data_IF_198877669238
#
_entry.id   IF_198877669238
#
_cell.length_a   1.000
_cell.length_b   1.000
_cell.length_c   1.000
_cell.angle_alpha   90.00
_cell.angle_beta   90.00
_cell.angle_gamma   90.00
#
_symmetry.space_group_name_H-M   'P 1'
#
loop_
_entity.id
_entity.type
_entity.pdbx_description
1 polymer ?
#
# COMPACT_ATOMS: atom_id res chain seq x y z
N UNK A 1 -26.60 -3.70 12.45
CA UNK A 1 -25.24 -3.37 12.18
C UNK A 1 -25.28 -2.20 11.36
N UNK A 2 -24.12 -1.69 12.15
CA UNK A 2 -23.67 -0.35 10.86
C UNK A 2 -22.99 -0.79 9.78
N UNK A 3 -23.12 -0.55 9.02
CA UNK A 3 -22.02 -0.51 7.48
C UNK A 3 -21.45 0.40 7.78
N UNK A 4 -19.83 0.22 7.22
CA UNK A 4 -18.29 0.82 7.25
C UNK A 4 -18.86 2.12 6.63
N UNK A 5 -19.72 2.25 5.72
CA UNK A 5 -19.38 3.93 5.20
C UNK A 5 -20.41 4.44 6.71
N UNK A 6 -21.61 4.21 7.19
CA UNK A 6 -22.49 4.70 8.21
C UNK A 6 -21.71 4.74 9.28
N UNK A 7 -20.30 3.97 9.78
CA UNK A 7 -19.55 4.76 10.64
C UNK A 7 -18.94 5.20 10.74
N UNK A 8 -18.41 5.72 8.96
CA UNK A 8 -16.87 6.69 9.06
C UNK A 8 -18.17 7.42 8.87
N UNK A 9 -19.07 7.75 8.19
CA UNK A 9 -19.74 9.43 7.77
C UNK A 9 -20.11 9.55 9.27
N UNK A 10 -20.56 9.04 10.79
CA UNK A 10 -21.07 9.84 11.93
C UNK A 10 -19.51 9.67 12.45
N UNK A 11 -18.29 9.69 12.06
CA UNK A 11 -16.75 10.18 12.95
C UNK A 11 -16.32 10.83 13.30
N UNK A 12 -16.46 11.56 14.80
CA UNK A 12 -16.19 12.68 14.77
C UNK A 12 -14.44 13.47 14.68
N UNK A 13 -14.02 13.62 13.48
CA UNK A 13 -13.23 14.09 12.86
C UNK A 13 -12.25 15.18 13.89
N UNK A 14 -11.30 15.03 14.01
CA UNK A 14 -10.12 15.97 14.58
C UNK A 14 -9.56 16.51 13.46
N UNK A 15 -9.43 17.99 13.97
CA UNK A 15 -9.03 18.47 12.59
C UNK A 15 -7.30 18.55 12.77
N UNK A 16 -6.96 18.26 11.36
CA UNK A 16 -5.68 17.46 10.61
C UNK A 16 -4.80 18.12 11.62
N UNK A 17 -4.37 19.24 11.61
CA UNK A 17 -3.05 20.01 12.97
C UNK A 17 -2.89 19.47 14.05
N UNK A 18 -4.22 19.31 14.44
CA UNK A 18 -4.37 18.48 15.58
C UNK A 18 -3.63 16.96 15.96
N UNK A 19 -4.08 16.58 14.90
CA UNK A 19 -3.60 14.78 14.24
C UNK A 19 -2.02 15.14 14.30
N UNK A 20 -1.34 15.70 13.85
CA UNK A 20 -0.18 15.62 13.32
C UNK A 20 0.51 16.32 14.32
N UNK A 21 0.06 17.66 15.22
CA UNK A 21 0.90 17.94 16.81
C UNK A 21 1.21 16.75 17.58
N UNK A 22 0.26 15.70 17.72
CA UNK A 22 0.63 14.24 18.18
C UNK A 22 1.58 13.64 17.85
N UNK A 23 2.48 14.26 16.72
CA UNK A 23 3.82 13.86 15.91
C UNK A 23 4.81 14.75 16.46
N UNK A 24 4.22 15.68 16.84
CA UNK A 24 5.23 17.04 17.29
C UNK A 24 5.18 17.41 15.89
N UNK A 25 4.09 17.53 14.59
CA UNK A 25 4.35 18.80 13.98
C UNK A 25 3.51 19.68 13.96
N UNK A 26 4.38 20.75 13.23
CA UNK A 26 3.52 21.91 13.52
C UNK A 26 3.20 22.26 12.33
N UNK A 27 2.19 23.57 12.15
CA UNK A 27 1.45 23.57 11.45
C UNK A 27 2.10 24.55 10.19
N UNK A 28 3.12 24.65 10.56
CA UNK A 28 3.80 25.64 9.61
C UNK A 28 4.96 23.98 8.83
N UNK A 29 5.19 22.92 8.82
CA UNK A 29 5.31 21.75 8.36
C UNK A 29 4.52 20.72 7.18
N UNK A 30 3.08 21.12 7.60
CA UNK A 30 2.19 20.80 6.62
C UNK A 30 1.47 21.44 5.75
N UNK A 31 1.12 21.04 4.96
CA UNK A 31 0.24 21.97 3.36
C UNK A 31 -1.33 21.62 3.89
N UNK A 32 -2.27 22.34 4.12
CA UNK A 32 -3.58 21.86 4.30
C UNK A 32 -4.02 21.56 2.98
N UNK A 33 -4.65 20.39 3.30
CA UNK A 33 -5.82 20.06 2.20
C UNK A 33 -7.22 19.88 2.76
N UNK A 34 -7.90 20.91 2.68
CA UNK A 34 -9.39 20.69 4.35
C UNK A 34 -8.92 20.70 5.21
N UNK A 35 -9.67 20.66 6.13
CA UNK A 35 -10.26 20.49 7.49
C UNK A 35 -9.50 19.29 8.09
N UNK A 36 -9.23 17.89 7.07
CA UNK A 36 -9.11 16.60 8.12
C UNK A 36 -7.89 16.16 7.05
N UNK A 37 -7.53 16.48 5.73
CA UNK A 37 -6.18 16.41 5.75
C UNK A 37 -5.17 16.96 5.42
N UNK A 38 -4.08 16.52 4.70
CA UNK A 38 -2.57 17.47 4.48
C UNK A 38 -1.76 16.80 4.21
N UNK A 39 -0.77 17.57 3.70
CA UNK A 39 0.79 16.63 3.28
C UNK A 39 1.70 17.02 3.88
N UNK A 40 2.95 16.51 4.60
CA UNK A 40 3.84 16.83 5.28
C UNK A 40 5.02 16.99 4.40
N UNK A 41 5.46 18.39 4.72
CA UNK A 41 6.55 18.95 3.72
C UNK A 41 8.09 18.05 3.97
N UNK A 42 8.34 18.64 2.80
CA UNK A 42 9.70 18.11 2.41
C UNK A 42 10.74 18.95 3.54
N UNK A 43 10.56 19.75 3.61
CA UNK A 43 11.45 20.49 5.02
C UNK A 43 10.83 19.63 6.20
N UNK A 44 10.14 19.14 6.44
CA UNK A 44 10.03 18.76 7.91
C UNK A 44 11.14 17.55 7.83
N UNK A 45 10.96 16.75 6.64
CA UNK A 45 11.93 15.12 6.71
C UNK A 45 13.36 15.84 7.46
N UNK A 46 13.70 16.85 6.44
CA UNK A 46 15.00 17.39 6.44
C UNK A 46 15.23 17.38 8.07
N UNK A 47 14.52 17.83 8.73
CA UNK A 47 14.51 18.47 10.39
C UNK A 47 14.52 17.45 11.49
N UNK A 48 14.17 16.32 10.72
CA UNK A 48 14.14 15.09 11.73
C UNK A 48 14.77 13.76 11.06
N UNK A 49 15.30 13.53 9.57
CA UNK A 49 16.24 12.95 9.15
C UNK A 49 17.28 12.04 10.21
N UNK A 50 17.80 12.89 11.00
CA UNK A 50 19.29 12.24 12.13
C UNK A 50 18.19 11.72 13.28
N UNK A 51 16.22 11.77 13.56
CA UNK A 51 16.10 10.58 14.60
C UNK A 51 16.45 9.50 14.45
N UNK A 52 16.59 8.37 15.83
CA UNK A 52 16.55 7.05 15.65
C UNK A 52 15.26 7.01 14.80
N UNK A 53 15.29 5.52 14.71
CA UNK A 53 14.50 5.22 14.26
C UNK A 53 13.31 4.50 15.15
N UNK A 54 12.08 4.36 15.04
CA UNK A 54 10.63 3.46 15.56
C UNK A 54 10.98 1.81 15.04
N UNK A 55 10.45 1.40 16.11
CA UNK A 55 10.15 0.05 15.51
C UNK A 55 9.43 -0.27 14.42
N UNK A 56 9.26 -0.74 13.11
CA UNK A 56 8.46 -1.33 12.14
C UNK A 56 8.10 -2.88 12.20
N UNK A 57 6.50 -2.22 12.15
CA UNK A 57 6.21 -3.66 12.13
C UNK A 57 5.20 -3.67 10.73
N UNK A 58 5.58 -5.05 10.32
CA UNK A 58 5.13 -5.32 9.05
C UNK A 58 3.72 -5.98 9.05
N UNK A 59 2.90 -5.71 8.91
CA UNK A 59 1.40 -6.52 8.92
C UNK A 59 0.96 -7.26 7.27
N UNK A 60 0.71 -8.57 7.04
CA UNK A 60 0.84 -9.22 5.95
C UNK A 60 -0.32 -10.32 5.97
N UNK A 61 -1.06 -10.94 4.99
CA UNK A 61 -1.54 -12.28 5.43
C UNK A 61 -1.41 -13.55 4.96
N UNK A 62 -1.85 -14.53 5.41
CA UNK A 62 -2.04 -15.98 4.32
C UNK A 62 -2.53 -15.73 2.98
N UNK A 63 -2.71 -16.65 1.71
CA UNK A 63 -3.24 -16.36 0.33
C UNK A 63 -4.40 -15.65 0.44
N UNK A 64 -4.97 -14.71 -0.67
CA UNK A 64 -5.78 -13.82 -0.29
C UNK A 64 -6.81 -15.37 -0.70
N UNK A 65 -8.27 -14.93 -0.50
CA UNK A 65 -8.95 -15.57 -0.14
C UNK A 65 -10.34 -15.01 -0.95
N UNK A 66 -11.36 -15.37 -1.63
CA UNK A 66 -12.66 -14.76 -1.88
C UNK A 66 -13.54 -13.98 -0.87
N UNK A 67 -13.53 -14.79 0.55
CA UNK A 67 -13.51 -13.81 1.63
C UNK A 67 -13.29 -12.85 2.12
N UNK A 68 -11.56 -12.40 1.36
CA UNK A 68 -11.10 -11.69 2.07
C UNK A 68 -10.43 -11.94 4.21
N UNK A 69 -8.93 -11.78 4.06
CA UNK A 69 -8.38 -12.09 5.08
C UNK A 69 -8.44 -10.47 6.34
N UNK A 70 -9.15 -9.25 5.86
CA UNK A 70 -8.46 -8.26 6.52
C UNK A 70 -7.81 -7.75 7.30
N UNK A 71 -6.66 -7.64 6.32
CA UNK A 71 -5.30 -7.21 6.49
C UNK A 71 -5.39 -5.76 6.89
N UNK A 72 -5.83 -4.97 6.18
CA UNK A 72 -6.04 -3.48 6.19
C UNK A 72 -6.52 -2.79 7.26
N UNK A 73 -7.83 -3.89 7.77
CA UNK A 73 -8.59 -3.76 8.97
C UNK A 73 -7.74 -3.87 10.14
N UNK A 74 -6.96 -5.20 10.31
CA UNK A 74 -6.06 -5.22 11.62
C UNK A 74 -4.56 -4.50 11.08
N UNK A 75 -4.46 -3.91 10.56
CA UNK A 75 -3.07 -2.42 10.25
C UNK A 75 -3.68 -1.48 10.86
N UNK A 76 -4.76 -1.14 10.76
CA UNK A 76 -5.38 0.06 11.00
C UNK A 76 -6.00 -0.10 12.59
N UNK A 77 -6.41 -1.16 13.08
CA UNK A 77 -7.08 -1.70 14.78
C UNK A 77 -5.25 -1.74 15.19
N UNK A 78 -4.53 -2.71 14.98
CA UNK A 78 -3.33 -2.78 15.64
C UNK A 78 -3.13 -1.17 15.84
N UNK A 79 -2.81 0.09 14.64
CA UNK A 79 -2.22 0.82 15.04
C UNK A 79 -3.14 1.72 16.15
N UNK A 80 -4.44 1.64 16.11
CA UNK A 80 -5.70 2.27 17.32
C UNK A 80 -4.77 1.31 18.48
N UNK A 81 -5.11 0.34 18.42
CA UNK A 81 -4.46 -0.60 19.79
C UNK A 81 -3.14 0.06 20.44
N UNK A 82 -2.22 0.79 19.76
CA UNK A 82 -0.81 1.19 20.18
C UNK A 82 -1.41 2.43 20.92
N UNK A 83 -2.24 3.06 20.05
CA UNK A 83 -2.82 4.59 20.63
C UNK A 83 -3.58 4.39 21.65
N UNK A 84 -4.15 3.38 22.36
CA UNK A 84 -4.72 3.21 23.84
C UNK A 84 -3.95 2.60 24.53
N UNK A 85 -2.98 2.17 24.07
CA UNK A 85 -2.08 2.06 25.57
C UNK A 85 -1.02 2.76 25.37
N UNK A 86 -0.54 3.85 25.18
CA UNK A 86 -0.09 5.02 25.37
C UNK A 86 1.27 5.49 24.29
N UNK A 87 1.06 4.52 23.19
CA UNK A 87 2.27 3.75 22.50
C UNK A 87 2.85 5.25 21.54
N UNK A 88 3.53 6.06 21.13
CA UNK A 88 3.57 6.80 19.83
C UNK A 88 3.60 6.51 18.68
N UNK A 89 2.66 5.96 18.01
CA UNK A 89 2.34 5.23 16.94
C UNK A 89 1.45 5.95 15.59
N UNK A 90 2.37 5.48 14.31
CA UNK A 90 2.25 6.15 12.85
C UNK A 90 1.41 4.63 12.13
N UNK A 91 0.44 4.61 11.50
CA UNK A 91 -0.31 3.86 10.72
C UNK A 91 0.46 4.21 9.28
N UNK A 92 0.88 3.25 8.30
CA UNK A 92 1.38 3.66 6.99
C UNK A 92 1.01 2.80 6.03
N UNK A 93 0.18 3.69 4.89
CA UNK A 93 -0.70 2.64 4.11
C UNK A 93 -0.90 3.22 2.56
N UNK A 94 -0.95 2.18 1.34
CA UNK A 94 -1.27 2.70 -0.01
C UNK A 94 -2.56 3.80 0.37
N UNK A 95 -2.27 4.44 -0.66
CA UNK A 95 -3.33 5.55 -1.64
C UNK A 95 -4.56 3.85 -2.22
N UNK A 96 -5.22 4.19 -1.75
CA UNK A 96 -6.47 3.28 -3.01
C UNK A 96 -6.50 4.21 -4.27
N UNK A 97 -6.79 3.03 -5.28
CA UNK A 97 -7.24 3.16 -6.34
C UNK A 97 -8.63 3.46 -6.74
N UNK A 98 -9.20 4.43 -7.61
CA UNK A 98 -10.24 4.67 -8.49
C UNK A 98 -11.06 3.26 -9.17
N UNK A 99 -10.07 2.08 -9.94
CA UNK A 99 -10.48 1.54 -10.46
C UNK A 99 -10.68 0.43 -9.40
N UNK A 100 -9.97 -0.42 -8.59
CA UNK A 100 -10.77 -1.15 -7.32
C UNK A 100 -11.51 -0.59 -6.50
N UNK A 101 -11.76 1.16 -6.30
CA UNK A 101 -13.35 1.47 -5.52
C UNK A 101 -14.33 0.91 -6.06
N UNK A 102 -14.25 1.07 -7.29
CA UNK A 102 -15.55 1.17 -7.97
C UNK A 102 -15.87 -0.31 -8.72
N UNK A 103 -14.71 -1.33 -8.28
CA UNK A 103 -15.42 -2.57 -8.99
C UNK A 103 -15.15 -3.73 -7.44
N UNK A 104 -15.06 -4.79 -7.64
CA UNK A 104 -15.79 -6.09 -6.80
C UNK A 104 -15.32 -5.53 -5.31
N UNK A 105 -13.84 -5.22 -5.18
CA UNK A 105 -12.66 -4.64 -4.01
C UNK A 105 -13.63 -4.06 -3.21
N UNK A 106 -13.98 -2.89 -3.62
CA UNK A 106 -14.57 -1.52 -3.11
C UNK A 106 -13.43 -0.97 -2.82
N UNK A 107 -13.43 -0.02 -1.68
CA UNK A 107 -12.48 0.84 -0.65
C UNK A 107 -11.43 0.33 -0.33
N UNK A 108 -10.36 0.71 0.30
CA UNK A 108 -9.35 0.72 1.10
C UNK A 108 -9.17 0.97 2.40
N UNK A 109 -10.05 1.71 3.07
CA UNK A 109 -9.80 2.41 4.48
C UNK A 109 -9.83 1.72 5.42
N UNK A 110 -9.73 0.24 5.65
CA UNK A 110 -10.15 -0.73 6.69
C UNK A 110 -11.77 -1.02 6.10
N UNK A 111 -12.12 -1.46 8.03
CA UNK A 111 -13.73 -1.84 8.11
C UNK A 111 -13.73 -2.14 9.23
N UNK A 112 -15.50 -1.57 9.61
CA UNK A 112 -15.58 -1.38 10.91
C UNK A 112 -15.67 -0.26 11.88
N UNK A 113 -14.75 -1.03 13.20
CA UNK A 113 -14.33 0.15 13.93
C UNK A 113 -12.93 0.75 13.80
N UNK A 114 -12.48 0.13 12.98
CA UNK A 114 -10.89 -0.21 12.46
C UNK A 114 -10.66 0.42 10.85
N UNK A 115 -10.87 1.80 10.91
CA UNK A 115 -11.00 2.44 9.55
C UNK A 115 -10.40 4.19 9.49
N UNK A 116 -9.58 4.33 8.26
CA UNK A 116 -8.84 5.21 8.13
C UNK A 116 -10.28 6.53 7.60
N UNK A 117 -9.70 7.75 8.19
CA UNK A 117 -10.93 8.45 7.72
C UNK A 117 -10.10 10.00 7.54
N UNK A 118 -10.79 10.96 6.73
CA UNK A 118 -12.13 10.84 5.47
C UNK A 118 -11.86 9.76 5.11
N UNK A 119 -12.90 8.42 4.70
CA UNK A 119 -12.67 7.48 4.26
C UNK A 119 -12.93 7.47 2.78
N UNK A 120 -14.13 8.82 2.65
CA UNK A 120 -14.78 9.39 1.01
C UNK A 120 -13.85 9.78 0.37
N UNK A 121 -12.92 10.98 0.95
CA UNK A 121 -11.79 11.58 0.11
C UNK A 121 -10.80 10.94 -0.21
N UNK A 122 -10.29 9.72 0.56
CA UNK A 122 -9.10 8.68 0.50
C UNK A 122 -9.46 7.95 -0.30
N UNK A 123 -10.51 6.97 -0.98
CA UNK A 123 -11.44 6.24 -1.73
C UNK A 123 -11.33 7.27 -2.94
N UNK A 124 -11.16 8.60 -3.27
CA UNK A 124 -11.95 9.44 -4.78
C UNK A 124 -10.37 9.70 -5.28
N UNK A 125 -10.44 11.45 -5.12
CA UNK A 125 -9.24 12.25 -5.60
C UNK A 125 -8.24 12.64 -4.49
N UNK A 126 -8.85 12.01 -3.23
CA UNK A 126 -7.70 12.23 -2.20
C UNK A 126 -7.41 13.95 -1.80
N UNK A 127 -5.86 13.45 -2.48
CA UNK A 127 -4.69 15.01 -2.60
C UNK A 127 -4.50 15.24 -3.86
N UNK A 128 -5.08 14.46 -4.79
CA UNK A 128 -4.59 14.52 -6.48
C UNK A 128 -3.34 13.68 -6.40
N UNK A 129 -3.15 13.03 -6.17
CA UNK A 129 -1.55 12.42 -6.08
C UNK A 129 -1.94 11.04 -7.58
N UNK A 130 -2.51 10.55 -7.66
CA UNK A 130 -2.87 9.29 -8.94
C UNK A 130 -3.24 10.42 -10.08
N UNK A 131 -3.82 11.38 -10.02
CA UNK A 131 -4.08 12.62 -11.24
C UNK A 131 -2.85 13.01 -11.82
N UNK A 132 -1.89 13.21 -10.35
CA UNK A 132 -0.64 13.85 -11.22
C UNK A 132 0.57 12.84 -11.63
N UNK A 133 0.48 11.47 -11.16
CA UNK A 133 1.12 10.51 -11.81
C UNK A 133 0.69 10.08 -12.74
N UNK A 134 -1.08 9.90 -13.54
CA UNK A 134 -1.31 9.67 -15.10
C UNK A 134 -1.18 11.07 -15.53
N UNK A 135 -1.48 12.55 -15.00
CA UNK A 135 -0.64 13.16 -16.08
C UNK A 135 0.59 13.45 -16.33
N UNK A 136 1.96 12.86 -15.75
CA UNK A 136 2.99 12.58 -15.59
C UNK A 136 2.90 11.37 -16.87
N UNK A 137 2.69 10.42 -17.00
CA UNK A 137 2.67 9.59 -17.61
C UNK A 137 2.21 9.37 -19.10
N UNK A 138 0.81 10.20 -19.16
CA UNK A 138 0.76 10.75 -20.25
C UNK A 138 1.39 11.76 -21.04
N UNK A 139 1.82 12.43 -19.79
CA UNK A 139 2.44 13.73 -20.80
C UNK A 139 4.08 12.91 -21.62
N UNK A 140 4.75 11.98 -21.09
CA UNK A 140 5.68 11.39 -21.25
C UNK A 140 5.61 10.99 -22.75
N UNK A 141 3.86 9.88 -22.70
CA UNK A 141 3.45 9.18 -24.11
C UNK A 141 3.50 10.45 -25.23
N UNK A 142 2.53 11.66 -24.85
CA UNK A 142 2.38 12.57 -25.80
C UNK A 142 3.59 13.43 -25.95
N UNK A 143 5.11 13.36 -25.51
CA UNK A 143 6.01 14.14 -25.87
C UNK A 143 6.25 13.46 -26.96
N UNK A 144 6.58 11.71 -26.42
CA UNK A 144 7.34 10.54 -27.63
C UNK A 144 6.20 10.59 -29.07
N UNK A 145 5.05 10.54 -28.71
CA UNK A 145 4.26 10.56 -30.15
C UNK A 145 4.54 12.14 -30.61
N UNK A 146 5.03 12.96 -30.20
CA UNK A 146 5.15 14.53 -30.69
C UNK A 146 6.60 14.67 -31.51
N UNK A 147 7.85 13.70 -30.85
CA UNK A 147 9.15 13.66 -30.97
C UNK A 147 9.22 12.83 -32.77
N UNK A 148 8.29 11.92 -32.18
CA UNK A 148 8.21 10.91 -33.91
C UNK A 148 7.63 11.84 -34.95
N UNK A 149 6.36 12.56 -34.70
CA UNK A 149 5.91 13.34 -35.87
C UNK A 149 6.77 14.72 -36.24
N UNK A 150 7.68 15.12 -35.14
CA UNK A 150 7.89 16.25 -35.67
C UNK A 150 9.28 16.20 -36.36
N UNK A 151 9.59 15.19 -37.11
CA UNK A 151 10.84 14.92 -37.83
C UNK A 151 11.93 13.74 -37.36
N UNK A 152 11.48 13.05 -36.11
CA UNK A 152 11.84 12.07 -35.48
C UNK A 152 13.50 11.76 -35.26
N UNK A 153 14.17 13.23 -34.72
CA UNK A 153 15.63 13.15 -34.97
C UNK A 153 15.93 11.91 -34.09
N UNK A 154 15.43 11.38 -33.16
CA UNK A 154 15.88 10.10 -32.16
C UNK A 154 15.99 8.56 -32.75
N UNK A 155 15.87 8.78 -34.55
CA UNK A 155 14.72 7.46 -34.88
C UNK A 155 14.53 6.36 -34.41
N UNK A 156 13.47 6.48 -33.69
CA UNK A 156 13.07 5.60 -32.97
C UNK A 156 11.95 4.97 -34.46
N UNK A 157 12.00 3.64 -33.98
CA UNK A 157 10.76 3.49 -34.75
C UNK A 157 9.34 3.10 -34.17
N UNK A 158 8.32 3.11 -34.88
CA UNK A 158 6.89 3.82 -34.36
C UNK A 158 6.90 2.19 -33.34
N UNK A 159 6.81 0.84 -34.07
CA UNK A 159 6.68 -0.04 -34.07
C UNK A 159 7.16 -0.75 -32.71
N UNK A 160 8.33 0.14 -32.24
CA UNK A 160 9.11 -0.51 -30.98
C UNK A 160 8.86 0.19 -29.99
N UNK A 161 7.70 1.25 -29.78
CA UNK A 161 7.42 2.05 -28.58
C UNK A 161 7.24 1.24 -27.75
N UNK A 162 7.39 1.32 -26.36
CA UNK A 162 6.88 0.25 -25.37
C UNK A 162 6.26 1.13 -24.13
N UNK A 163 6.27 2.29 -24.34
CA UNK A 163 5.29 3.45 -23.45
C UNK A 163 4.34 3.15 -23.44
N UNK A 164 3.64 3.15 -21.91
CA UNK A 164 2.17 2.88 -22.49
C UNK A 164 1.74 3.84 -22.04
N UNK A 165 0.31 4.37 -22.27
CA UNK A 165 -0.88 5.39 -21.09
C UNK A 165 -1.71 4.91 -20.06
N UNK A 166 -2.04 5.49 -19.53
CA UNK A 166 -2.74 5.09 -18.54
C UNK A 166 -3.75 5.78 -18.07
N UNK A 167 -4.78 5.01 -17.21
CA UNK A 167 -5.75 6.01 -16.40
C UNK A 167 -5.83 5.08 -15.53
N UNK A 168 -6.72 6.05 -14.43
CA UNK A 168 -6.91 5.35 -12.95
C UNK A 168 -8.40 4.33 -12.88
N UNK A 169 -8.71 3.83 -13.72
CA UNK A 169 -9.82 2.41 -14.16
C UNK A 169 -9.95 1.39 -14.66
N UNK A 170 -10.66 0.84 -14.05
CA UNK A 170 -10.59 -0.63 -14.56
C UNK A 170 -11.61 -0.47 -16.11
N UNK A 171 -10.74 -0.79 -17.22
CA UNK A 171 -11.06 -0.61 -17.94
C UNK A 171 -10.31 -1.77 -19.18
N UNK A 172 -11.22 -2.59 -19.65
CA UNK A 172 -10.48 -3.63 -20.55
C UNK A 172 -10.60 -3.10 -22.14
N UNK A 173 -11.32 -2.22 -22.58
CA UNK A 173 -11.40 -1.67 -24.00
C UNK A 173 -10.23 -1.18 -24.17
N UNK A 174 -9.23 -0.77 -23.40
CA UNK A 174 -8.43 0.26 -23.40
C UNK A 174 -7.10 -0.67 -23.81
N UNK A 175 -7.21 -2.07 -23.41
CA UNK A 175 -5.70 -2.71 -23.18
C UNK A 175 -5.09 -2.41 -24.94
N UNK A 176 -5.70 -2.65 -25.90
CA UNK A 176 -5.25 -2.65 -27.42
C UNK A 176 -6.13 -1.94 -27.34
N UNK A 177 -5.16 -0.72 -28.47
CA UNK A 177 -6.14 0.49 -28.95
C UNK A 177 -4.79 0.95 -30.10
N UNK A 178 -5.66 1.78 -31.27
CA UNK A 178 -4.90 2.45 -32.37
C UNK A 178 -4.88 3.76 -32.13
N UNK A 179 -3.78 4.00 -31.78
CA UNK A 179 -3.72 6.09 -32.06
C UNK A 179 -3.01 6.08 -33.33
N UNK A 180 -2.82 8.16 -33.26
CA UNK A 180 -2.94 8.46 -34.27
C UNK A 180 -3.82 8.18 -35.70
N UNK A 181 -4.89 8.07 -35.46
CA UNK A 181 -5.40 7.65 -36.50
C UNK A 181 -6.38 9.16 -37.19
N UNK A 182 -6.37 9.51 -38.25
CA UNK A 182 -7.26 10.80 -38.58
C UNK A 182 -5.98 11.46 -40.08
N UNK A 183 -5.46 12.81 -39.84
CA UNK A 183 -5.14 13.60 -41.00
C UNK A 183 -3.63 12.87 -40.73
N UNK A 184 -2.85 13.69 -41.44
CA UNK A 184 -1.45 13.54 -41.31
C UNK A 184 -0.82 14.48 -39.59
N UNK A 185 -1.68 15.75 -39.68
CA UNK A 185 -1.05 16.25 -38.25
C UNK A 185 -1.41 15.47 -36.93
N UNK A 186 -2.45 14.68 -36.80
CA UNK A 186 -2.79 13.53 -35.88
C UNK A 186 -1.86 12.63 -35.32
N UNK A 187 -0.52 12.65 -36.14
CA UNK A 187 0.29 11.51 -35.55
C UNK A 187 0.49 10.49 -36.48
N UNK A 188 1.49 9.52 -36.29
CA UNK A 188 2.05 8.62 -36.45
C UNK A 188 0.81 7.07 -36.09
N UNK A 189 0.29 6.69 -36.89
CA UNK A 189 -0.25 5.04 -36.80
C UNK A 189 -0.09 4.48 -35.92
N UNK A 190 -0.02 4.09 -34.67
CA UNK A 190 0.32 2.63 -33.89
C UNK A 190 -0.53 2.31 -33.09
N UNK A 191 -0.23 0.96 -32.67
CA UNK A 191 -0.44 0.33 -31.36
C UNK A 191 -0.42 1.06 -30.29
N UNK A 192 -1.17 1.16 -29.09
CA UNK A 192 -0.97 1.88 -27.86
C UNK A 192 -1.88 1.04 -26.66
N UNK A 193 -1.96 1.17 -25.83
CA UNK A 193 -2.05 0.63 -24.68
C UNK A 193 -2.17 1.45 -23.40
N UNK A 194 -3.60 1.29 -22.39
CA UNK A 194 -3.65 1.87 -21.38
C UNK A 194 -3.60 0.91 -20.05
N UNK A 195 -2.37 1.19 -19.21
CA UNK A 195 -2.40 0.49 -17.94
C UNK A 195 -3.60 0.93 -17.05
N UNK A 196 -3.34 0.26 -15.71
CA UNK A 196 -4.25 1.36 -14.78
C UNK A 196 -3.07 2.32 -13.89
N UNK A 197 -3.11 3.47 -13.27
CA UNK A 197 -2.35 3.88 -13.08
C UNK A 197 -1.49 3.48 -12.17
N UNK A 198 -1.93 2.96 -10.81
CA UNK A 198 -1.45 2.05 -10.11
C UNK A 198 -0.17 0.94 -10.60
N UNK A 199 -0.60 0.61 -11.62
CA UNK A 199 0.20 -0.56 -12.54
C UNK A 199 1.51 0.48 -13.30
N UNK A 200 1.72 1.55 -13.59
CA UNK A 200 1.91 2.33 -14.00
C UNK A 200 3.97 2.39 -13.32
N UNK A 201 5.12 2.76 -14.25
CA UNK A 201 6.32 3.01 -14.03
C UNK A 201 6.49 3.82 -13.19
N UNK A 202 6.03 5.06 -13.64
CA UNK A 202 5.42 6.43 -12.95
C UNK A 202 5.13 5.89 -11.29
N UNK A 203 4.08 5.68 -10.79
CA UNK A 203 3.95 5.12 -9.70
C UNK A 203 4.71 4.23 -8.61
N UNK A 204 5.76 3.27 -9.15
CA UNK A 204 6.35 2.64 -8.75
C UNK A 204 7.67 3.50 -8.36
N UNK A 205 8.16 4.29 -9.12
CA UNK A 205 9.28 4.91 -9.34
C UNK A 205 8.97 6.24 -8.21
N UNK A 206 7.71 6.65 -7.95
CA UNK A 206 6.98 7.73 -7.00
C UNK A 206 7.72 7.12 -5.89
N UNK A 207 7.14 5.82 -5.63
CA UNK A 207 6.93 4.88 -3.84
C UNK A 207 8.13 4.51 -3.91
N UNK A 208 9.49 5.07 -4.56
CA UNK A 208 10.79 4.33 -4.28
C UNK A 208 11.67 5.12 -4.52
N UNK A 209 11.38 6.78 -4.62
CA UNK A 209 12.33 7.78 -5.12
C UNK A 209 12.69 8.74 -3.41
N UNK A 210 13.75 8.76 -3.13
CA UNK A 210 13.61 9.08 -1.35
C UNK A 210 13.97 10.35 -1.57
N UNK A 211 14.45 11.29 -2.81
CA UNK A 211 14.16 13.06 -2.43
C UNK A 211 13.60 13.24 -4.40
N UNK A 212 13.20 14.54 -4.37
CA UNK A 212 13.22 14.67 -5.68
C UNK A 212 14.46 14.81 -6.50
N UNK A 213 15.11 14.47 -6.23
CA UNK A 213 16.76 14.53 -7.22
C UNK A 213 16.25 13.38 -7.40
N UNK A 214 16.29 11.93 -6.56
CA UNK A 214 15.91 11.23 -7.25
C UNK A 214 15.40 10.79 -7.47
N UNK A 215 13.73 11.07 -7.71
CA UNK A 215 13.05 10.91 -8.79
C UNK A 215 13.30 11.41 -10.07
N UNK A 216 13.67 12.56 -10.15
CA UNK A 216 14.27 13.01 -11.46
C UNK A 216 15.47 12.11 -12.27
N UNK A 217 16.03 11.91 -11.27
CA UNK A 217 16.99 10.66 -12.08
C UNK A 217 16.53 9.50 -12.66
N UNK A 218 15.82 8.83 -11.52
CA UNK A 218 14.49 7.78 -11.70
C UNK A 218 13.84 7.85 -13.23
N UNK A 219 13.18 9.09 -13.46
CA UNK A 219 12.70 9.27 -14.49
C UNK A 219 13.12 9.45 -15.63
N UNK A 220 14.65 9.78 -15.59
CA UNK A 220 15.50 9.92 -16.99
C UNK A 220 16.05 8.97 -17.26
N UNK A 221 16.10 7.43 -16.90
CA UNK A 221 16.47 6.32 -17.04
C UNK A 221 14.65 5.19 -17.52
N UNK A 222 13.84 5.82 -17.73
CA UNK A 222 12.61 5.39 -18.20
C UNK A 222 12.78 4.93 -19.44
N UNK A 223 12.76 4.04 -20.12
CA UNK A 223 13.28 3.28 -21.08
C UNK A 223 11.70 3.39 -21.91
N UNK A 224 11.50 4.40 -23.45
CA UNK A 224 10.20 4.29 -23.49
C UNK A 224 9.97 4.21 -25.03
N UNK A 225 11.01 3.58 -25.65
CA UNK A 225 10.78 2.96 -27.41
C UNK A 225 12.23 2.59 -27.49
N UNK A 226 12.33 1.85 -29.02
CA UNK A 226 13.79 1.75 -29.07
C UNK A 226 14.19 2.44 -31.02
N UNK A 227 14.91 2.18 -31.10
CA UNK A 227 15.20 3.27 -32.51
C UNK A 227 15.11 1.57 -33.05
N UNK A 228 15.02 2.31 -34.66
CA UNK A 228 15.90 1.34 -35.84
C UNK A 228 16.50 0.28 -35.98
N UNK A 229 18.06 0.94 -35.52
CA UNK A 229 18.96 0.16 -35.07
C UNK A 229 18.96 -0.51 -33.44
N UNK A 230 17.95 -0.71 -32.53
CA UNK A 230 17.50 -1.44 -31.52
C UNK A 230 18.09 -0.96 -30.52
N UNK A 231 18.71 0.53 -30.59
CA UNK A 231 19.02 1.00 -29.47
C UNK A 231 18.08 1.77 -28.98
N UNK A 232 18.21 1.78 -27.01
CA UNK A 232 17.02 1.84 -26.41
C UNK A 232 16.99 3.77 -26.17
N UNK A 233 15.59 4.24 -26.28
CA UNK A 233 15.04 5.79 -25.94
C UNK A 233 14.62 6.06 -24.75
N UNK A 234 15.31 7.06 -23.70
CA UNK A 234 14.65 7.23 -22.82
C UNK A 234 13.80 8.53 -22.16
N UNK A 235 13.16 8.58 -21.26
CA UNK A 235 12.48 10.23 -20.97
C UNK A 235 13.66 10.99 -21.00
N UNK A 236 14.93 11.29 -20.89
CA UNK A 236 15.90 11.95 -20.75
C UNK A 236 15.94 12.37 -21.84
N UNK A 237 16.16 11.43 -23.23
CA UNK A 237 16.56 11.56 -24.69
C UNK A 237 15.29 12.61 -24.78
N UNK A 238 13.97 12.13 -24.56
CA UNK A 238 12.83 12.97 -25.45
C UNK A 238 12.47 14.09 -24.67
N UNK A 239 13.47 14.47 -23.51
CA UNK A 239 13.55 16.02 -22.56
C UNK A 239 12.39 15.72 -22.04
N UNK A 240 11.36 14.76 -21.74
CA UNK A 240 10.24 15.11 -20.40
C UNK A 240 10.64 14.98 -19.18
N UNK A 241 11.70 14.71 -18.69
CA UNK A 241 12.36 14.49 -17.26
C UNK A 241 11.50 15.98 -16.45
N UNK A 242 11.72 16.68 -16.94
CA UNK A 242 11.73 18.13 -16.24
C UNK A 242 9.55 18.53 -16.07
N UNK A 243 9.49 17.97 -17.25
CA UNK A 243 7.89 18.46 -16.91
C UNK A 243 7.56 17.38 -16.20
N UNK A 244 7.31 16.25 -15.83
CA UNK A 244 7.03 15.16 -15.63
C UNK A 244 7.34 15.53 -14.01
N UNK A 245 8.51 16.11 -13.54
CA UNK A 245 8.85 16.01 -12.32
C UNK A 245 8.31 17.28 -11.86
N UNK A 246 7.82 18.49 -12.73
CA UNK A 246 6.71 19.44 -12.20
C UNK A 246 6.01 19.04 -11.97
N UNK A 247 4.89 18.23 -12.60
CA UNK A 247 3.69 17.34 -12.57
C UNK A 247 3.63 16.75 -10.87
N UNK A 248 4.73 16.07 -10.49
CA UNK A 248 5.21 15.25 -9.77
C UNK A 248 5.26 16.28 -7.95
N UNK A 249 5.61 17.15 -8.19
CA UNK A 249 6.26 18.21 -7.26
C UNK A 249 5.27 17.70 -5.85
N UNK A 250 3.94 17.83 -5.63
CA UNK A 250 3.18 17.96 -4.75
C UNK A 250 2.81 16.45 -4.27
N UNK A 251 2.71 15.59 -5.70
CA UNK A 251 2.71 14.03 -5.32
C UNK A 251 3.63 13.19 -4.54
N UNK A 252 5.11 14.45 -4.45
CA UNK A 252 6.27 13.77 -3.76
C UNK A 252 6.32 13.79 -2.00
N UNK A 253 4.94 14.72 -1.57
CA UNK A 253 4.53 14.71 -0.75
C UNK A 253 4.07 13.93 0.03
N UNK A 254 4.16 12.71 1.45
CA UNK A 254 3.34 11.58 1.84
C UNK A 254 2.02 12.84 2.54
N UNK A 255 0.92 12.12 2.10
CA UNK A 255 -0.34 12.49 3.34
C UNK A 255 -0.49 11.91 4.64
N UNK A 256 -1.23 12.78 5.33
CA UNK A 256 -1.51 12.44 7.09
C UNK A 256 -3.26 12.71 7.02
N UNK A 257 -3.78 12.13 7.30
CA UNK A 257 -4.96 11.25 8.59
C UNK A 257 -5.48 10.85 9.00
N UNK A 258 -6.21 10.72 9.99
CA UNK A 258 -6.36 9.90 10.51
C UNK A 258 -7.25 8.54 11.16
N UNK A 259 -7.49 7.53 12.17
CA UNK A 259 -8.27 6.81 11.99
C UNK A 259 -9.11 7.32 13.25
N UNK A 260 -9.95 6.51 13.36
CA UNK A 260 -11.60 6.51 13.92
C UNK A 260 -10.68 7.39 15.74
N UNK A 261 -10.31 6.39 16.25
CA UNK A 261 -9.56 6.47 17.15
C UNK A 261 -8.23 8.05 17.23
N UNK A 262 -8.43 9.03 16.70
CA UNK A 262 -7.06 9.69 16.13
C UNK A 262 -6.06 8.99 16.14
N UNK A 263 -5.81 7.92 15.85
CA UNK A 263 -4.21 7.16 15.35
C UNK A 263 -3.81 8.22 14.02
N UNK A 264 -2.35 8.66 13.84
CA UNK A 264 -2.12 9.62 12.74
C UNK A 264 -1.56 8.28 11.64
N UNK A 265 -2.34 8.58 10.34
CA UNK A 265 -2.08 7.73 9.38
C UNK A 265 -1.31 8.40 8.24
N UNK A 266 -0.53 8.23 7.88
CA UNK A 266 0.28 8.03 6.49
C UNK A 266 -0.07 7.77 5.46
N UNK A 267 -0.68 8.14 4.39
CA UNK A 267 -1.12 7.94 2.88
C UNK A 267 -0.26 7.74 2.22
N UNK A 268 0.40 7.29 1.06
CA UNK A 268 1.25 7.81 0.17
C UNK A 268 1.37 6.61 -1.05
N UNK A 269 1.39 6.75 -2.17
CA UNK A 269 1.31 5.61 -3.27
C UNK A 269 0.45 4.72 -3.14
N UNK A 270 0.27 3.83 -4.32
CA UNK A 270 -0.61 2.27 -4.32
C UNK A 270 -0.06 1.89 -5.36
N UNK A 271 1.18 1.24 -5.71
CA UNK A 271 1.66 0.10 -6.76
C UNK A 271 0.81 -0.80 -5.99
N UNK A 272 0.75 -1.59 -7.38
CA UNK A 272 0.45 -2.74 -7.35
C UNK A 272 1.07 -3.67 -7.08
N UNK A 273 1.23 -4.90 -6.06
CA UNK A 273 1.92 -6.01 -5.88
C UNK A 273 2.05 -6.71 -6.85
N UNK A 274 1.51 -7.70 -7.43
CA UNK A 274 1.28 -7.82 -8.76
C UNK A 274 2.17 -7.53 -9.74
N UNK A 275 2.29 -6.14 -10.31
CA UNK A 275 3.03 -5.68 -10.58
C UNK A 275 4.50 -4.99 -10.39
N UNK A 276 4.38 -4.41 -9.35
CA UNK A 276 5.75 -3.57 -8.96
C UNK A 276 5.72 -3.89 -6.98
N UNK A 277 6.17 -3.45 -6.30
CA UNK A 277 6.61 -3.73 -5.16
C UNK A 277 4.99 -3.81 -4.14
N UNK A 278 4.04 -3.12 -4.06
CA UNK A 278 2.67 -3.29 -3.51
C UNK A 278 2.78 -3.21 -1.98
N UNK A 279 3.47 -1.66 -1.83
CA UNK A 279 3.64 -0.92 -0.41
C UNK A 279 3.42 0.41 -0.70
N UNK A 280 2.99 1.35 0.76
CA UNK A 280 3.39 2.47 0.55
C UNK A 280 4.85 3.06 -0.28
N UNK A 281 5.14 4.39 -0.38
CA UNK A 281 6.14 4.88 -0.30
C UNK A 281 7.44 4.57 0.57
N UNK A 282 9.10 4.86 0.08
CA UNK A 282 9.72 4.91 0.88
C UNK A 282 9.76 5.89 1.85
N UNK A 283 9.25 6.89 1.52
CA UNK A 283 9.61 8.28 1.62
C UNK A 283 7.97 8.09 2.80
N UNK A 284 6.97 7.80 2.58
CA UNK A 284 6.14 7.97 3.93
C UNK A 284 6.61 6.57 4.85
N UNK A 285 7.38 5.38 5.04
CA UNK A 285 7.48 4.91 6.06
C UNK A 285 9.01 5.50 6.50
N UNK A 286 9.81 5.97 6.31
CA UNK A 286 11.09 6.58 6.90
C UNK A 286 10.73 7.97 7.79
N UNK A 287 9.55 8.70 7.14
CA UNK A 287 9.25 9.74 7.51
C UNK A 287 8.35 9.31 8.94
N UNK A 288 8.01 8.24 8.88
CA UNK A 288 6.76 7.75 9.81
C UNK A 288 7.98 7.32 10.98
N UNK A 289 9.12 6.35 10.66
CA UNK A 289 10.09 5.34 11.71
C UNK A 289 10.74 6.80 12.21
N UNK A 290 10.76 8.29 11.66
CA UNK A 290 11.71 9.65 12.40
C UNK A 290 10.56 10.31 13.11
N UNK A 291 9.38 9.51 13.31
CA UNK A 291 8.35 10.20 14.12
C UNK A 291 7.81 9.86 15.24
N UNK A 292 7.59 8.73 14.92
CA UNK A 292 7.23 7.60 15.82
C UNK A 292 7.74 6.86 16.81
N UNK A 293 7.63 6.18 17.64
CA UNK A 293 8.14 4.94 18.67
C UNK A 293 7.99 4.33 17.37
N UNK A 294 6.34 3.49 17.16
CA UNK A 294 5.97 2.16 16.72
C UNK A 294 5.65 2.63 14.98
N UNK A 295 5.52 1.83 14.13
CA UNK A 295 5.44 2.65 12.72
C UNK A 295 4.37 0.82 12.44
N UNK A 296 2.88 0.99 11.92
CA UNK A 296 2.65 -0.59 11.19
C UNK A 296 2.09 -0.24 9.88
N UNK A 297 2.87 -0.65 9.21
CA UNK A 297 2.39 -0.81 7.61
C UNK A 297 2.43 -1.88 7.22
N UNK A 298 1.71 -2.13 5.81
CA UNK A 298 1.32 -3.18 5.44
C UNK A 298 1.90 -3.90 3.86
N UNK A 299 1.93 -4.99 3.16
CA UNK A 299 2.28 -5.06 1.75
C UNK A 299 1.22 -5.41 1.39
N UNK A 300 0.56 -5.57 -0.31
CA UNK A 300 -0.33 -6.56 -1.26
C UNK A 300 -0.57 -7.58 -1.23
N UNK A 301 -1.72 -8.29 -1.05
CA UNK A 301 -1.89 -10.01 -1.33
C UNK A 301 -1.57 -10.80 0.04
N UNK A 302 -1.01 -11.93 -0.87
CA UNK A 302 -0.25 -13.05 0.92
C UNK A 302 0.80 -12.57 1.12
N UNK A 303 1.83 -12.92 2.14
CA UNK A 303 3.11 -13.23 2.15
C UNK A 303 3.95 -13.81 1.25
N UNK A 304 3.11 -14.20 0.41
CA UNK A 304 4.35 -15.55 -0.27
C UNK A 304 4.45 -13.98 -1.41
N UNK A 305 3.47 -13.41 -2.20
CA UNK A 305 4.19 -11.95 -2.90
C UNK A 305 4.42 -10.77 -2.36
N UNK A 306 3.28 -9.87 -1.15
CA UNK A 306 3.50 -8.83 -1.01
C UNK A 306 4.83 -8.68 -0.09
N UNK A 307 4.77 -9.23 0.97
CA UNK A 307 5.83 -9.87 2.24
C UNK A 307 7.59 -9.95 1.71
N UNK A 308 7.36 -10.77 0.83
CA UNK A 308 8.35 -10.93 0.14
C UNK A 308 9.08 -9.59 -1.06
N UNK A 309 7.95 -8.99 -1.56
CA UNK A 309 8.37 -8.06 -2.07
C UNK A 309 8.73 -6.77 -1.39
N UNK A 310 8.22 -6.60 -0.30
CA UNK A 310 8.46 -5.78 0.92
C UNK A 310 9.91 -5.96 1.76
N UNK A 311 10.40 -7.53 1.63
CA UNK A 311 11.72 -7.83 1.85
C UNK A 311 12.95 -7.72 1.11
N UNK A 312 12.49 -7.88 0.04
CA UNK A 312 13.45 -7.91 -1.03
C UNK A 312 13.85 -6.82 -2.20
N UNK A 313 12.86 -5.85 -2.01
CA UNK A 313 12.72 -4.91 -2.75
C UNK A 313 13.10 -3.85 -1.57
N UNK A 314 11.48 -3.36 -1.10
CA UNK A 314 11.80 -1.79 -0.06
C UNK A 314 12.69 -1.60 0.61
N UNK A 315 13.11 -2.87 1.39
CA UNK A 315 13.65 -2.86 2.73
C UNK A 315 15.25 -2.89 1.84
N UNK A 316 15.52 -3.46 1.09
CA UNK A 316 17.10 -3.65 0.48
C UNK A 316 17.07 -2.38 0.06
N UNK A 317 16.10 -1.68 -1.03
CA UNK A 317 16.16 0.23 -1.89
C UNK A 317 16.43 0.95 -0.72
N UNK A 318 15.58 0.99 0.25
CA UNK A 318 15.46 1.89 1.68
C UNK A 318 16.60 2.12 2.72
N UNK A 319 16.74 0.79 2.97
CA UNK A 319 17.83 -0.15 4.14
C UNK A 319 16.78 0.27 5.31
N UNK A 320 15.63 -0.40 4.91
CA UNK A 320 14.72 -0.62 5.99
C UNK A 320 14.94 -2.03 6.51
N UNK A 321 14.51 -2.71 8.09
CA UNK A 321 14.25 -3.41 8.56
C UNK A 321 13.00 -3.87 9.57
N UNK A 322 12.12 -4.78 9.85
CA UNK A 322 11.24 -5.16 10.35
C UNK A 322 11.67 -5.89 11.56
N UNK A 323 11.11 -4.97 12.45
CA UNK A 323 11.08 -5.56 13.46
C UNK A 323 10.33 -6.58 14.08
N UNK A 324 9.27 -6.79 13.46
CA UNK A 324 7.92 -7.69 13.44
C UNK A 324 7.52 -7.86 12.18
N UNK A 325 6.23 -9.02 11.84
CA UNK A 325 5.74 -9.35 10.73
C UNK A 325 4.68 -9.96 11.58
N UNK A 326 3.41 -9.31 11.43
CA UNK A 326 2.20 -9.61 12.25
C UNK A 326 1.69 -10.67 10.67
N UNK A 327 1.64 -11.69 10.94
CA UNK A 327 0.64 -12.79 9.88
C UNK A 327 -0.89 -12.73 10.00
N UNK A 328 -1.54 -12.16 9.77
CA UNK A 328 -2.89 -12.28 9.44
C UNK A 328 -3.37 -13.54 8.61
N UNK A 329 -4.44 -14.33 9.66
CA UNK A 329 -5.41 -15.39 9.12
C UNK A 329 -6.81 -15.67 9.09
N UNK A 330 -7.41 -15.76 8.95
CA UNK A 330 -9.01 -16.51 9.48
C UNK A 330 -9.19 -17.59 9.55
N UNK A 331 -10.36 -17.95 10.49
CA UNK A 331 -10.37 -19.24 9.94
C UNK A 331 -11.27 -19.62 8.81
N UNK A 332 -11.90 -19.30 8.02
CA UNK A 332 -12.97 -18.88 6.79
C UNK A 332 -11.75 -19.67 5.93
N UNK A 333 -10.74 -18.62 5.19
CA UNK A 333 -9.80 -18.59 4.82
C UNK A 333 -9.39 -20.12 4.82
N UNK A 334 -8.69 -20.69 5.82
CA UNK A 334 -8.04 -21.95 5.83
C UNK A 334 -9.16 -23.12 6.11
N UNK A 335 -10.40 -22.86 6.08
CA UNK A 335 -11.68 -24.02 6.03
C UNK A 335 -11.74 -23.89 4.59
N UNK A 336 -11.50 -22.86 3.85
CA UNK A 336 -11.59 -22.62 2.15
C UNK A 336 -10.34 -23.44 1.37
N UNK A 337 -9.39 -22.99 2.01
CA UNK A 337 -7.88 -23.91 1.49
C UNK A 337 -8.05 -25.13 1.85
N UNK A 338 -8.53 -25.91 3.03
CA UNK A 338 -8.90 -27.13 3.00
C UNK A 338 -10.23 -27.79 2.31
N UNK A 339 -10.90 -27.14 1.52
CA UNK A 339 -11.64 -27.35 0.15
C UNK A 339 -13.25 -27.27 1.01
N UNK A 340 -13.43 -26.35 2.18
CA UNK A 340 -14.92 -26.14 2.39
C UNK A 340 -15.35 -25.19 1.34
N UNK A 341 -16.45 -25.10 0.55
CA UNK A 341 -17.59 -24.13 -0.18
C UNK A 341 -17.83 -23.10 0.14
N UNK A 342 -17.38 -21.88 -0.27
CA UNK A 342 -17.61 -20.67 -0.22
C UNK A 342 -18.69 -20.29 1.07
N UNK A 343 -20.04 -20.55 0.35
CA UNK A 343 -21.44 -20.68 1.06
C UNK A 343 -21.77 -21.55 2.31
N UNK A 344 -20.47 -22.64 3.07
CA UNK A 344 -20.66 -23.16 4.12
C UNK A 344 -19.52 -22.72 5.21
N UNK A 345 -18.43 -21.94 4.81
CA UNK A 345 -17.59 -21.11 5.40
C UNK A 345 -17.64 -20.67 6.91
N UNK A 346 -19.13 -20.46 7.37
CA UNK A 346 -19.38 -20.26 8.91
C UNK A 346 -19.96 -21.76 9.24
N UNK A 347 -19.83 -22.73 8.83
CA UNK A 347 -20.05 -24.12 9.64
C UNK A 347 -18.77 -24.22 10.20
N UNK A 348 -18.58 -24.41 11.66
CA UNK A 348 -17.57 -25.34 12.53
C UNK A 348 -17.05 -26.79 11.17
N UNK A 349 -15.63 -26.67 10.94
CA UNK A 349 -15.13 -27.78 10.63
C UNK A 349 -13.93 -27.77 10.83
N UNK A 350 -13.58 -28.92 11.62
CA UNK A 350 -12.11 -29.01 12.16
C UNK A 350 -11.12 -29.60 11.10
N UNK A 351 -11.73 -30.55 10.42
CA UNK A 351 -11.06 -31.70 9.29
C UNK A 351 -10.62 -30.79 8.27
N UNK A 352 -11.57 -29.94 7.86
CA UNK A 352 -11.07 -28.95 6.46
C UNK A 352 -10.26 -28.11 6.95
N UNK A 353 -10.39 -27.66 8.29
CA UNK A 353 -9.26 -26.59 8.84
C UNK A 353 -8.02 -27.08 9.05
N UNK A 354 -8.02 -28.28 9.39
CA UNK A 354 -6.12 -29.37 9.37
C UNK A 354 -5.71 -29.83 7.81
N UNK A 355 -6.51 -29.81 7.14
CA UNK A 355 -6.07 -29.89 5.89
C UNK A 355 -5.51 -29.10 5.13
N UNK A 356 -6.69 -27.50 5.74
CA UNK A 356 -5.78 -26.19 4.89
C UNK A 356 -4.71 -25.24 5.73
N UNK A 357 -4.51 -25.67 7.10
CA UNK A 357 -3.76 -25.05 7.89
C UNK A 357 -2.40 -24.96 7.36
N UNK A 358 -1.83 -26.32 6.58
CA UNK A 358 -0.55 -25.97 5.68
C UNK A 358 -0.47 -24.52 5.12
N UNK A 359 -1.02 -24.11 4.40
CA UNK A 359 -1.01 -22.71 4.12
C UNK A 359 -0.12 -22.04 4.98
N UNK A 360 -0.84 -21.74 6.09
CA UNK A 360 -0.53 -20.98 7.08
C UNK A 360 0.85 -21.16 7.68
N UNK A 361 1.27 -22.72 7.45
CA UNK A 361 2.57 -23.34 7.91
C UNK A 361 3.63 -22.85 6.89
N UNK A 362 3.34 -22.56 5.77
CA UNK A 362 4.10 -22.30 5.14
C UNK A 362 4.67 -21.25 4.63
N UNK A 363 3.50 -20.24 5.03
CA UNK A 363 3.77 -18.44 4.95
C UNK A 363 4.27 -18.59 6.36
N UNK A 364 4.46 -19.15 7.42
CA UNK A 364 5.42 -18.91 8.59
C UNK A 364 6.77 -19.47 8.47
N UNK A 365 7.15 -20.49 7.78
CA UNK A 365 8.20 -20.94 7.31
C UNK A 365 9.04 -19.52 6.26
N UNK A 366 8.08 -19.24 5.23
CA UNK A 366 8.72 -18.04 4.76
C UNK A 366 9.28 -16.95 4.75
N UNK A 367 8.25 -16.57 6.30
CA UNK A 367 8.56 -15.36 6.92
C UNK A 367 9.89 -15.27 7.73
N UNK A 368 9.93 -16.66 8.37
CA UNK A 368 10.83 -16.89 9.17
C UNK A 368 12.21 -17.27 9.06
N UNK A 369 12.42 -17.34 7.29
CA UNK A 369 13.64 -17.28 6.31
C UNK A 369 14.27 -16.13 6.46
N UNK A 370 13.23 -15.04 6.48
CA UNK A 370 13.91 -13.66 6.58
C UNK A 370 14.73 -13.27 8.10
N UNK A 371 14.32 -13.88 8.73
CA UNK A 371 14.93 -13.42 10.56
C UNK A 371 14.45 -12.66 11.23
N UNK A 372 13.00 -12.63 10.66
CA UNK A 372 11.83 -11.38 11.63
C UNK A 372 11.15 -12.55 12.16
N UNK A 373 11.08 -11.88 13.51
CA UNK A 373 9.80 -12.53 14.54
C UNK A 373 8.40 -12.43 13.97
N UNK A 374 8.03 -13.22 14.26
CA UNK A 374 6.79 -13.75 13.17
C UNK A 374 5.06 -13.47 14.96
N UNK A 375 4.40 -12.71 14.80
CA UNK A 375 3.26 -12.73 15.27
C UNK A 375 1.99 -13.05 14.40
N UNK A 376 1.88 -14.01 14.88
CA UNK A 376 -0.15 -14.62 13.56
C UNK A 376 -0.92 -14.15 14.65
N UNK A 377 -2.20 -13.81 13.67
CA UNK A 377 -3.08 -13.51 14.26
C UNK A 377 -4.24 -14.04 13.63
N UNK A 378 -5.37 -14.14 14.62
CA UNK A 378 -6.61 -14.40 13.92
C UNK A 378 -7.86 -13.35 14.49
N UNK A 379 -7.98 -12.68 12.72
CA UNK A 379 -8.98 -11.94 12.25
C UNK A 379 -9.81 -12.88 12.47
N UNK A 380 -10.93 -12.45 13.85
CA UNK A 380 -11.87 -13.48 14.16
C UNK A 380 -13.35 -12.83 13.76
N UNK A 381 -13.82 -14.19 13.17
CA UNK A 381 -15.71 -13.68 12.85
C UNK A 381 -16.34 -14.16 13.93
N UNK A 382 -17.59 -13.49 13.95
CA UNK A 382 -18.82 -13.71 14.86
C UNK A 382 -19.00 -15.35 14.87
N UNK A 383 -18.90 -16.10 13.49
CA UNK A 383 -19.43 -17.47 13.68
C UNK A 383 -18.00 -18.42 13.90
N UNK A 384 -16.44 -18.17 13.88
CA UNK A 384 -15.58 -18.42 14.49
C UNK A 384 -15.77 -19.46 15.68
N UNK A 385 -15.51 -20.89 15.80
CA UNK A 385 -15.60 -21.37 17.29
C UNK A 385 -14.60 -21.29 18.43
N UNK A 386 -14.78 -21.69 19.30
CA UNK A 386 -13.35 -21.93 20.46
C UNK A 386 -12.88 -22.84 20.02
N UNK A 387 -13.00 -24.21 19.73
CA UNK A 387 -12.13 -25.13 19.26
C UNK A 387 -11.24 -25.29 17.59
N UNK A 388 -12.14 -24.14 16.50
CA UNK A 388 -11.10 -23.49 15.85
C UNK A 388 -10.12 -22.80 16.33
N UNK A 389 -10.18 -22.07 17.01
CA UNK A 389 -9.12 -21.19 17.38
C UNK A 389 -8.45 -21.75 18.54
N UNK A 390 -8.55 -22.58 19.26
CA UNK A 390 -7.28 -23.54 20.08
C UNK A 390 -6.76 -24.29 19.03
N UNK A 391 -7.39 -24.98 18.25
CA UNK A 391 -6.65 -25.66 17.39
C UNK A 391 -5.63 -24.34 16.53
N UNK A 392 -5.81 -23.61 16.34
CA UNK A 392 -5.04 -22.60 15.69
C UNK A 392 -3.74 -21.95 16.43
N UNK A 393 -4.37 -21.96 17.76
CA UNK A 393 -3.31 -21.28 18.43
C UNK A 393 -2.11 -22.40 18.95
N UNK A 394 -2.59 -23.28 19.39
CA UNK A 394 -1.41 -24.47 19.44
C UNK A 394 -0.62 -24.81 18.25
N UNK A 395 -1.52 -25.21 17.07
CA UNK A 395 -0.22 -24.96 16.07
C UNK A 395 0.98 -23.83 15.58
N UNK A 396 0.19 -22.75 15.87
CA UNK A 396 1.34 -21.49 15.80
C UNK A 396 2.45 -21.62 17.01
N UNK A 397 1.88 -22.00 18.27
CA UNK A 397 2.94 -21.99 19.10
C UNK A 397 4.29 -23.26 19.08
N UNK A 398 3.28 -24.49 18.58
CA UNK A 398 4.14 -25.53 18.55
C UNK A 398 5.24 -25.00 17.15
N UNK A 399 5.13 -24.11 16.63
CA UNK A 399 6.42 -23.64 15.45
C UNK A 399 6.90 -22.79 16.20
N UNK A 400 7.06 -21.89 16.88
CA UNK A 400 7.72 -20.83 17.80
C UNK A 400 6.98 -19.77 17.63
N UNK A 401 5.90 -19.66 16.71
CA UNK A 401 4.96 -18.48 16.49
C UNK A 401 4.17 -17.88 17.67
N UNK A 402 5.00 -16.68 17.98
CA UNK A 402 3.39 -15.73 19.08
C UNK A 402 2.23 -15.88 18.54
N UNK A 403 1.33 -16.14 18.80
CA UNK A 403 -0.07 -15.92 18.71
C UNK A 403 -1.28 -15.00 19.53
N UNK A 404 -1.83 -14.20 18.46
CA UNK A 404 -3.17 -13.34 19.34
C UNK A 404 -4.18 -12.88 18.77
N UNK A 405 -5.67 -12.92 19.17
CA UNK A 405 -6.32 -12.49 18.23
C UNK A 405 -6.77 -11.28 17.90
N UNK A 406 -7.39 -11.28 16.98
CA UNK A 406 -7.77 -9.05 16.82
C UNK A 406 -9.08 -9.26 16.45
N UNK A 407 -10.02 -8.90 17.05
CA UNK A 407 -11.73 -8.41 17.37
C UNK A 407 -11.60 -6.77 16.80
N UNK A 408 -10.99 -6.41 15.93
CA UNK A 408 -10.40 -4.79 15.58
C UNK A 408 -11.54 -4.72 14.83
N UNK A 409 -12.56 -4.77 14.01
CA UNK A 409 -13.60 -4.83 13.06
C UNK A 409 -14.69 -4.63 13.88
N UNK A 410 -14.95 -5.08 15.27
CA UNK A 410 -16.19 -4.99 15.98
C UNK A 410 -15.99 -4.02 17.25
N UNK A 411 -14.54 -3.79 17.57
CA UNK A 411 -13.91 -3.09 18.71
C UNK A 411 -13.10 -2.19 18.76
N UNK A 412 -12.86 -1.72 17.18
CA UNK A 412 -11.79 -0.63 16.97
C UNK A 412 -10.35 -1.25 17.87
N UNK A 413 -9.70 -0.04 18.43
CA UNK A 413 -8.13 -0.64 18.86
C UNK A 413 -8.45 -1.35 20.13
N UNK A 414 -9.37 -1.29 20.98
CA UNK A 414 -9.65 -2.78 22.33
C UNK A 414 -9.81 -3.58 21.55
N UNK A 415 -10.43 -4.07 20.41
CA UNK A 415 -9.88 -5.34 20.11
C UNK A 415 -8.85 -5.86 19.44
N UNK A 416 -8.09 -4.81 19.33
CA UNK A 416 -6.45 -5.26 19.19
C UNK A 416 -5.22 -5.06 19.98
N UNK A 417 -5.46 -4.59 21.08
CA UNK A 417 -5.12 -4.16 22.82
C UNK A 417 -4.05 -5.68 23.00
N UNK A 418 -4.63 -6.82 22.68
CA UNK A 418 -3.96 -8.53 23.58
C UNK A 418 -2.65 -8.61 21.90
N UNK A 419 -3.05 -8.33 20.54
CA UNK A 419 -1.93 -8.06 19.55
C UNK A 419 -0.92 -7.26 19.61
N UNK A 420 -1.59 -6.25 19.85
CA UNK A 420 -0.41 -5.22 20.23
C UNK A 420 0.33 -5.48 21.49
N UNK A 421 0.12 -5.55 22.49
CA UNK A 421 1.25 -5.95 23.72
C UNK A 421 1.66 -7.46 23.02
N UNK A 422 1.31 -8.50 22.25
CA UNK A 422 2.19 -9.35 21.81
C UNK A 422 2.92 -8.77 20.92
N UNK A 423 3.11 -8.16 20.20
CA UNK A 423 3.90 -7.32 19.35
C UNK A 423 4.87 -6.82 20.26
N UNK A 424 4.40 -6.46 21.13
CA UNK A 424 5.66 -5.39 21.67
C UNK A 424 6.87 -6.60 22.86
N UNK A 425 5.87 -7.29 23.32
CA UNK A 425 6.45 -8.72 23.97
C UNK A 425 7.44 -8.99 22.93
N UNK A 426 6.98 -9.35 21.87
CA UNK A 426 8.13 -10.14 20.50
C UNK A 426 9.37 -9.41 20.39
N UNK A 427 9.03 -7.73 20.19
CA UNK A 427 10.19 -7.13 19.89
C UNK A 427 11.23 -6.82 20.52
N UNK A 428 10.66 -6.75 21.85
CA UNK A 428 11.29 -6.68 23.52
C UNK A 428 12.01 -7.78 23.36
N UNK A 429 12.11 -9.08 23.24
CA UNK A 429 12.24 -10.57 23.30
C UNK A 429 13.13 -11.27 22.39
N UNK A 430 12.57 -10.62 21.24
CA UNK A 430 13.12 -11.73 20.06
C UNK A 430 13.72 -10.69 18.80
N UNK A 431 14.47 -10.02 19.06
CA UNK A 431 15.28 -8.89 18.09
C UNK A 431 15.87 -9.48 16.86
N UNK A 432 15.07 -8.79 15.55
CA UNK A 432 15.28 -9.30 14.40
C UNK A 432 16.84 -8.76 14.09
#
# INVERSE_FOLDING_TARGET
MKTDIEIAQEAEMMPIKNVAEQLGITEDDIELYGKYKAKISNEYYEKIKDNEDGKLILVTAINPTPAGEGKTTVTVGLGEAFGQLNKKAVIALREPSLGPCFGIKGGAAGGGYAQVVPMEDMNLHFTGDFHAITSANNLLAAMLDNSIQQGNVLNIDPNQVVWKRCVDMNDRVLRNVVVGLGRKVDGTVREDHFVITVASEIMAILCLATSYADLKERLGKVIVAYTYDGQPVTAKDVKAVGAMAALLKDAMKPNIIQTLEHTPALVHGGPFANIAHGCNSVKATKTALKMADYVITEAGFGADLGAEKFMDIKCRKAGLKPDCVVLVATVRALKYNGGVPKDQLSEENLDALKKGIVNLEKHIENLQLFGVPVVVTLNQFITDTEAEYEYIKNFCEERGCEFALAEVWAKGGEGGKALAEKVIETIENKPS
#
